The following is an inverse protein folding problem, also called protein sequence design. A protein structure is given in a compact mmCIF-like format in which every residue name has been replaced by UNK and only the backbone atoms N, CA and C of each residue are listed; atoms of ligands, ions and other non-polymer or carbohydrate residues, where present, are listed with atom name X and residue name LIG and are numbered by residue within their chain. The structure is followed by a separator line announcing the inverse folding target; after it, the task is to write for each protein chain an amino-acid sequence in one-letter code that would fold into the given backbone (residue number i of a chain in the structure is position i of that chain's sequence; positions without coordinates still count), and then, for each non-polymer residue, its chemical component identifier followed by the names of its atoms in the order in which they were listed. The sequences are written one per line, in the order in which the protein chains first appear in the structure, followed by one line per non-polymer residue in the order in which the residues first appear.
data_IF_104938108149
#
_entry.id   IF_104938108149
#
_cell.length_a   1.000
_cell.length_b   1.000
_cell.length_c   1.000
_cell.angle_alpha   90.00
_cell.angle_beta   90.00
_cell.angle_gamma   90.00
#
_symmetry.space_group_name_H-M   'P 1'
#
loop_
_entity.id
_entity.type
_entity.pdbx_description
1 polymer ?
#
# COMPACT_ATOMS: atom_id res chain seq x y z
N UNK A 1 -0.76 -3.81 -13.35
CA UNK A 1 -1.14 -5.26 -12.50
C UNK A 1 0.27 -5.38 -11.84
N UNK A 2 0.49 -5.97 -10.17
CA UNK A 2 1.36 -6.27 -9.89
C UNK A 2 2.19 -6.81 -10.13
N UNK A 3 3.51 -6.03 -10.03
CA UNK A 3 4.99 -5.62 -10.57
C UNK A 3 5.83 -6.79 -10.08
N UNK A 4 5.57 -7.61 -8.82
CA UNK A 4 6.47 -8.70 -7.87
C UNK A 4 5.60 -9.96 -7.81
N UNK A 5 6.58 -11.03 -7.50
CA UNK A 5 6.78 -12.29 -7.83
C UNK A 5 5.34 -13.02 -6.87
N UNK A 6 5.51 -14.16 -7.05
CA UNK A 6 3.85 -14.36 -5.91
C UNK A 6 4.58 -14.90 -4.68
N UNK A 7 5.83 -14.76 -4.12
CA UNK A 7 6.40 -15.10 -2.88
C UNK A 7 5.40 -15.73 -1.85
N UNK A 8 5.80 -16.99 -2.33
CA UNK A 8 4.41 -18.28 -1.68
C UNK A 8 4.85 -18.30 -0.34
N UNK A 9 6.31 -18.48 -0.25
CA UNK A 9 6.20 -18.14 1.79
C UNK A 9 5.57 -17.70 2.55
N UNK A 10 5.19 -16.46 1.85
CA UNK A 10 4.38 -15.57 2.67
C UNK A 10 2.76 -15.64 1.94
N UNK A 11 2.44 -16.43 2.05
CA UNK A 11 0.97 -16.72 1.17
C UNK A 11 0.15 -16.77 2.43
N UNK A 12 -1.07 -16.11 2.49
CA UNK A 12 -1.89 -16.48 3.28
C UNK A 12 -1.67 -15.70 5.42
N UNK A 13 -0.33 -15.15 4.99
CA UNK A 13 0.01 -14.61 6.08
C UNK A 13 -0.52 -13.05 6.65
N UNK A 14 -1.16 -12.44 5.46
CA UNK A 14 -1.34 -10.91 6.00
C UNK A 14 0.12 -10.16 5.86
N UNK A 15 0.58 -10.41 5.32
CA UNK A 15 2.33 -10.13 5.84
C UNK A 15 2.47 -8.89 4.91
N UNK A 16 2.52 -9.74 3.22
CA UNK A 16 3.17 -8.49 2.55
C UNK A 16 2.44 -7.41 2.46
N UNK A 17 3.64 -5.94 1.49
CA UNK A 17 2.72 -4.94 0.99
C UNK A 17 1.68 -5.00 0.07
N UNK A 18 0.85 -4.56 -0.22
CA UNK A 18 0.14 -4.78 -1.05
C UNK A 18 0.25 -3.38 -2.31
N UNK A 19 0.81 -2.28 -1.72
CA UNK A 19 1.24 -1.22 -2.54
C UNK A 19 1.75 -1.72 -4.44
N UNK A 20 1.99 -1.91 -4.89
CA UNK A 20 2.67 -2.37 -6.50
C UNK A 20 0.50 -2.54 -6.76
N UNK A 21 -0.02 -3.48 -6.47
CA UNK A 21 -1.42 -4.34 -6.84
C UNK A 21 -2.03 -2.74 -6.98
N UNK A 22 -1.75 -1.81 -5.68
CA UNK A 22 -3.16 -0.73 -5.46
C UNK A 22 -2.67 0.20 -6.34
N UNK A 23 -1.27 0.70 -6.40
CA UNK A 23 -0.79 1.31 -7.16
C UNK A 23 -1.42 1.43 -8.73
N UNK A 24 -0.99 -0.07 -9.11
CA UNK A 24 -1.80 -0.55 -10.24
C UNK A 24 -3.65 0.19 -10.58
N UNK A 25 -3.56 -0.27 -9.56
CA UNK A 25 -5.43 0.04 -9.25
C UNK A 25 -4.93 2.08 -9.32
N UNK A 26 -4.60 2.29 -8.89
CA UNK A 26 -4.94 4.19 -9.30
C UNK A 26 -4.52 4.47 -10.64
N UNK A 27 -3.47 3.91 -11.29
CA UNK A 27 -3.37 3.74 -13.12
C UNK A 27 -4.56 3.41 -13.67
N UNK A 28 -5.34 1.98 -13.21
CA UNK A 28 -6.56 2.13 -13.73
C UNK A 28 -7.39 3.18 -13.69
N UNK A 29 -7.76 3.44 -12.46
CA UNK A 29 -8.69 4.20 -12.38
C UNK A 29 -8.73 5.59 -13.29
N UNK A 30 -7.21 6.29 -13.35
CA UNK A 30 -6.49 7.35 -13.95
C UNK A 30 -6.80 7.29 -15.50
N UNK A 31 -6.62 5.73 -15.83
CA UNK A 31 -6.80 5.54 -17.08
C UNK A 31 -8.28 5.19 -17.32
N UNK A 32 -9.30 5.10 -16.42
CA UNK A 32 -11.05 5.11 -16.84
C UNK A 32 -11.35 6.82 -16.57
N UNK A 33 -10.30 7.57 -16.51
CA UNK A 33 -11.34 9.33 -16.43
C UNK A 33 -11.39 9.31 -14.59
N UNK A 34 -11.58 8.25 -13.39
CA UNK A 34 -11.51 8.72 -12.61
C UNK A 34 -10.29 9.24 -11.49
N UNK A 35 -9.96 10.67 -11.77
CA UNK A 35 -8.91 11.06 -11.63
C UNK A 35 -9.13 11.29 -10.25
N UNK A 36 -10.14 12.03 -9.49
CA UNK A 36 -10.54 12.43 -8.14
C UNK A 36 -9.88 11.09 -7.36
N UNK A 37 -10.30 9.91 -7.63
CA UNK A 37 -10.47 8.91 -7.29
C UNK A 37 -9.36 8.13 -6.45
N UNK A 38 -8.49 8.26 -8.02
CA UNK A 38 -6.87 8.18 -8.45
C UNK A 38 -6.31 8.27 -7.52
N UNK A 39 -6.22 10.43 -7.19
CA UNK A 39 -5.59 10.93 -6.16
C UNK A 39 -5.70 10.91 -4.64
N UNK A 40 -7.23 9.91 -4.52
CA UNK A 40 -7.06 9.38 -3.27
C UNK A 40 -6.26 8.87 -2.84
N UNK A 41 -5.69 7.86 -3.92
CA UNK A 41 -5.48 6.53 -3.93
C UNK A 41 -3.66 7.31 -3.45
N UNK A 42 -2.95 8.02 -4.15
CA UNK A 42 -2.28 8.73 -3.78
C UNK A 42 -1.58 9.72 -2.51
N UNK A 43 -3.03 9.94 -2.15
CA UNK A 43 -2.72 10.99 -0.96
C UNK A 43 -3.00 9.46 0.51
N UNK A 44 -3.68 8.75 0.28
CA UNK A 44 -3.44 7.39 1.43
C UNK A 44 -2.11 6.80 1.22
N UNK A 45 -1.62 6.68 0.35
CA UNK A 45 -0.12 5.93 0.02
C UNK A 45 0.85 6.63 0.66
N UNK A 46 1.01 8.04 0.54
CA UNK A 46 2.06 8.86 1.03
C UNK A 46 1.87 9.30 2.25
N UNK A 47 0.24 9.58 2.33
CA UNK A 47 0.18 9.70 4.52
C UNK A 47 0.47 8.49 5.05
N UNK A 48 0.20 7.53 4.29
CA UNK A 48 0.83 6.22 5.55
C UNK A 48 2.22 5.98 5.58
N UNK A 49 2.79 6.03 4.49
CA UNK A 49 4.65 5.66 4.64
C UNK A 49 4.77 6.81 5.42
N UNK A 50 4.43 8.14 5.02
CA UNK A 50 5.01 9.15 5.71
C UNK A 50 4.47 9.28 7.30
N UNK A 51 3.85 8.76 7.29
CA UNK A 51 3.24 8.67 8.86
C UNK A 51 4.33 7.47 9.81
N UNK A 52 4.89 6.48 8.82
CA UNK A 52 5.69 5.30 9.46
C UNK A 52 4.72 4.04 9.60
N UNK A 53 4.02 4.48 9.41
CA UNK A 53 2.74 3.35 9.42
C UNK A 53 2.74 2.08 8.17
N UNK A 54 3.22 1.22 8.49
CA UNK A 54 4.11 0.49 6.76
C UNK A 54 4.31 -1.15 6.88
N UNK A 55 4.12 -2.14 6.11
CA UNK A 55 4.63 -3.39 6.09
C UNK A 55 5.80 -3.27 6.33
N UNK A 56 6.24 -4.90 6.93
CA UNK A 56 7.11 -5.42 7.06
C UNK A 56 8.47 -5.12 6.46
N UNK A 57 8.45 -4.90 4.84
CA UNK A 57 9.51 -4.71 4.10
C UNK A 57 9.76 -3.31 3.81
N UNK A 58 9.24 -2.13 4.57
CA UNK A 58 9.43 -0.94 4.83
C UNK A 58 10.14 -0.87 5.95
N UNK A 59 9.04 -0.99 7.19
CA UNK A 59 9.65 -1.19 8.58
C UNK A 59 10.89 -1.03 8.80
N UNK A 60 11.44 -2.66 8.40
CA UNK A 60 12.85 -3.02 8.48
C UNK A 60 13.54 -2.02 8.08
N UNK A 61 13.64 -1.38 7.83
CA UNK A 61 14.24 -0.26 7.11
C UNK A 61 14.21 1.16 7.50
N UNK A 62 13.75 1.38 8.19
CA UNK A 62 12.68 2.61 8.80
C UNK A 62 13.07 2.86 10.52
N UNK A 63 13.80 3.61 10.97
CA UNK A 63 13.71 4.15 12.27
C UNK A 63 12.41 4.70 12.86
N UNK A 64 11.95 3.83 13.96
CA UNK A 64 10.82 4.36 14.97
C UNK A 64 9.47 3.64 13.79
N UNK A 65 9.46 3.22 12.53
CA UNK A 65 8.07 2.91 12.26
C UNK A 65 7.38 1.53 12.91
N UNK A 66 5.81 1.87 12.62
CA UNK A 66 5.43 1.15 13.68
C UNK A 66 4.56 -0.03 12.09
N UNK A 67 5.01 -1.27 12.38
CA UNK A 67 4.35 -2.54 11.64
C UNK A 67 3.13 -3.00 11.74
N UNK A 68 2.78 -2.93 10.25
CA UNK A 68 1.55 -3.20 10.18
C UNK A 68 1.01 -4.47 9.12
N UNK A 69 0.21 -5.44 9.15
CA UNK A 69 0.10 -6.71 8.41
C UNK A 69 -0.59 -5.93 7.04
N UNK A 70 -0.61 -6.32 5.95
CA UNK A 70 -1.32 -6.36 4.63
C UNK A 70 -2.51 -5.55 4.99
N UNK A 71 -3.30 -6.39 5.52
CA UNK A 71 -4.99 -5.81 5.47
C UNK A 71 -4.88 -4.14 6.39
N UNK A 72 -4.10 -3.90 7.40
CA UNK A 72 -4.36 -3.23 8.29
C UNK A 72 -3.57 -2.18 7.45
N UNK A 73 -2.16 -2.23 6.58
CA UNK A 73 -1.69 -1.23 5.95
C UNK A 73 -3.02 -0.64 4.62
N UNK A 74 -3.78 -1.40 4.05
CA UNK A 74 -4.87 -0.85 3.09
C UNK A 74 -5.71 0.02 3.88
N UNK A 75 -6.00 0.08 5.50
CA UNK A 75 -6.93 0.75 6.35
C UNK A 75 -6.29 1.66 6.58
N UNK A 76 -4.72 1.89 6.97
CA UNK A 76 -3.83 3.06 7.23
C UNK A 76 -4.07 3.65 5.85
N UNK A 77 -4.03 3.39 4.75
CA UNK A 77 -4.32 3.90 3.76
C UNK A 77 -5.66 5.04 3.61
N UNK A 78 -6.11 4.54 3.95
CA UNK A 78 -7.91 4.46 3.77
C UNK A 78 -8.62 5.75 4.55
N UNK A 79 -7.39 5.87 5.93
CA UNK A 79 -7.55 6.73 6.93
C UNK A 79 -6.49 7.83 6.65
N UNK A 80 -5.99 8.22 5.77
CA UNK A 80 -5.23 9.25 5.15
C UNK A 80 -5.88 9.74 3.88
N UNK A 81 -6.43 9.11 3.08
CA UNK A 81 -7.40 10.20 1.79
C UNK A 81 -8.12 11.24 2.41
#
# INVERSE_FOLDING_TARGET
EATHGTAPKYAGQDKVNPGSLILSAEMMLRHLGWVEAADLIIKGMEGAIAAKTVTYDFERLMDDAQLLSCSAFGDAMIEKM
#
